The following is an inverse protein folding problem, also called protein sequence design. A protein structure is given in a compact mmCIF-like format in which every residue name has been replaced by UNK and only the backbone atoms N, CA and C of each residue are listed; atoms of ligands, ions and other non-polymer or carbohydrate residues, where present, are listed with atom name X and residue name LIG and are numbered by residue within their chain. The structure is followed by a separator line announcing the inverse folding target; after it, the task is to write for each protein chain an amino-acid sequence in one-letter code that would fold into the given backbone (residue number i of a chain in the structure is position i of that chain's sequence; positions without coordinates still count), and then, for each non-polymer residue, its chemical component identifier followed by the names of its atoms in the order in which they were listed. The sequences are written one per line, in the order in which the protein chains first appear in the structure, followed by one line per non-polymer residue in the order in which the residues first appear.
data_IF_471505017230
#
_entry.id   IF_471505017230
#
_cell.length_a   1.000
_cell.length_b   1.000
_cell.length_c   1.000
_cell.angle_alpha   90.00
_cell.angle_beta   90.00
_cell.angle_gamma   90.00
#
_symmetry.space_group_name_H-M   'P 1'
#
loop_
_entity.id
_entity.type
_entity.pdbx_description
1 polymer ?
#
# COMPACT_ATOMS: atom_id res chain seq x y z
N UNK A 1 13.87 -21.61 28.85
CA UNK A 1 12.90 -22.50 29.55
C UNK A 1 11.74 -21.39 29.53
N UNK A 2 12.05 -20.27 29.95
CA UNK A 2 10.65 -19.13 29.77
C UNK A 2 9.95 -18.62 28.91
N UNK A 3 11.04 -18.76 28.01
CA UNK A 3 11.36 -18.22 26.34
C UNK A 3 10.19 -19.69 25.45
N UNK A 4 10.68 -20.84 26.35
CA UNK A 4 9.93 -21.67 25.63
C UNK A 4 9.01 -22.28 25.76
N UNK A 5 8.57 -22.03 26.96
CA UNK A 5 6.99 -21.84 27.80
C UNK A 5 6.16 -21.13 27.23
N UNK A 6 6.85 -19.94 26.48
CA UNK A 6 6.16 -18.47 25.35
C UNK A 6 5.58 -19.31 24.68
N UNK A 7 6.16 -20.05 23.79
CA UNK A 7 6.30 -20.64 22.88
C UNK A 7 5.11 -21.77 22.38
N UNK A 8 4.46 -22.08 23.55
CA UNK A 8 3.53 -23.13 23.83
C UNK A 8 2.65 -22.71 23.36
N UNK A 9 2.06 -22.26 21.96
CA UNK A 9 0.67 -22.13 20.79
C UNK A 9 -0.59 -22.79 22.01
N UNK A 10 -1.36 -22.29 22.88
CA UNK A 10 -2.79 -22.90 22.29
C UNK A 10 -3.87 -22.67 21.61
N UNK A 11 -3.34 -22.15 20.82
CA UNK A 11 -4.34 -22.70 19.63
C UNK A 11 -4.10 -24.12 19.60
N UNK A 12 -5.72 -24.58 19.22
CA UNK A 12 -5.95 -25.82 18.91
C UNK A 12 -5.89 -26.04 17.43
N UNK A 13 -5.52 -25.00 16.73
CA UNK A 13 -5.16 -25.32 15.11
C UNK A 13 -4.44 -25.49 15.19
N UNK A 14 -3.97 -26.44 14.82
CA UNK A 14 -2.30 -27.09 14.49
C UNK A 14 -2.08 -27.37 12.53
N UNK A 15 -3.19 -26.18 11.69
CA UNK A 15 -2.72 -26.48 10.52
C UNK A 15 -3.81 -26.65 9.55
N UNK A 16 -4.43 -26.69 8.90
CA UNK A 16 -5.09 -27.56 7.57
C UNK A 16 -5.15 -28.47 6.97
N UNK A 17 -5.84 -29.65 7.63
CA UNK A 17 -5.66 -30.81 6.66
C UNK A 17 -6.45 -30.39 5.62
N UNK A 18 -5.92 -30.80 4.26
CA UNK A 18 -6.12 -30.83 2.89
C UNK A 18 -7.38 -31.45 2.50
N UNK A 19 -7.70 -32.73 2.70
CA UNK A 19 -8.74 -33.65 2.77
C UNK A 19 -9.65 -33.56 3.81
N UNK A 20 -9.81 -33.38 4.77
CA UNK A 20 -10.91 -33.56 5.96
C UNK A 20 -11.27 -31.93 6.12
N UNK A 21 -10.86 -31.02 5.94
CA UNK A 21 -10.93 -29.80 6.37
C UNK A 21 -11.64 -28.92 4.56
N UNK A 22 -12.10 -30.03 4.10
CA UNK A 22 -12.49 -29.44 2.47
C UNK A 22 -13.50 -28.66 2.30
N UNK A 23 -14.86 -28.87 3.50
CA UNK A 23 -15.79 -28.02 4.09
C UNK A 23 -15.55 -26.75 3.94
N UNK A 24 -14.79 -26.76 5.37
CA UNK A 24 -13.63 -25.08 5.44
C UNK A 24 -13.49 -24.38 4.40
N UNK A 25 -12.66 -25.11 3.56
CA UNK A 25 -12.08 -24.39 2.47
C UNK A 25 -12.92 -23.94 1.59
N UNK A 26 -13.98 -25.03 1.13
CA UNK A 26 -15.24 -24.29 0.21
C UNK A 26 -16.19 -23.28 0.62
N UNK A 27 -16.20 -23.15 1.68
CA UNK A 27 -16.73 -22.02 2.57
C UNK A 27 -16.04 -20.76 2.72
N UNK A 28 -14.70 -20.80 2.75
CA UNK A 28 -13.53 -19.75 2.57
C UNK A 28 -13.50 -19.54 1.31
N UNK A 29 -13.79 -20.37 -0.04
CA UNK A 29 -13.62 -19.75 -1.20
C UNK A 29 -15.03 -18.78 -1.85
N UNK A 30 -15.79 -19.19 -0.94
CA UNK A 30 -17.33 -18.67 -0.81
C UNK A 30 -17.18 -17.25 -0.08
N UNK A 31 -17.05 -17.13 0.72
CA UNK A 31 -16.95 -15.91 1.94
C UNK A 31 -16.48 -15.17 1.02
N UNK A 32 -17.68 -13.80 1.09
CA UNK A 32 -16.89 -12.68 0.72
C UNK A 32 -15.89 -12.12 1.53
N UNK A 33 -14.46 -12.00 0.92
CA UNK A 33 -13.85 -11.31 1.55
C UNK A 33 -13.60 -10.07 2.16
N UNK A 34 -13.55 -9.76 3.70
CA UNK A 34 -13.45 -8.17 3.75
C UNK A 34 -12.51 -7.23 3.32
N UNK A 35 -12.78 -6.87 2.61
CA UNK A 35 -11.52 -5.64 1.58
C UNK A 35 -12.11 -4.01 2.30
N UNK A 36 -10.77 -3.44 2.32
CA UNK A 36 -11.01 -1.85 2.26
C UNK A 36 -10.81 -1.23 1.19
N UNK A 37 -12.28 -0.78 0.35
CA UNK A 37 -11.83 -0.73 -0.76
C UNK A 37 -11.24 1.13 -0.51
N UNK A 38 -10.95 1.35 -1.98
CA UNK A 38 -11.03 2.95 -2.58
C UNK A 38 -11.59 3.52 -3.33
N UNK A 39 -11.70 4.74 -3.14
CA UNK A 39 -12.66 5.80 -3.96
C UNK A 39 -11.97 5.81 -5.38
N UNK A 40 -11.11 5.07 -5.74
CA UNK A 40 -10.61 5.34 -6.82
C UNK A 40 -10.68 4.23 -7.86
N UNK A 41 -11.07 4.02 -8.76
CA UNK A 41 -11.75 2.68 -9.47
C UNK A 41 -10.81 2.09 -10.27
N UNK A 42 -9.37 2.67 -10.76
CA UNK A 42 -8.53 1.64 -10.85
C UNK A 42 -7.95 0.95 -9.99
N UNK A 43 -7.87 1.30 -8.67
CA UNK A 43 -7.15 0.69 -7.70
C UNK A 43 -8.17 -0.20 -6.62
N UNK A 44 -8.96 -0.28 -6.97
CA UNK A 44 -10.12 -1.15 -6.97
C UNK A 44 -10.50 -2.36 -8.04
N UNK A 45 -10.26 -2.07 -9.19
CA UNK A 45 -9.79 -3.15 -10.61
C UNK A 45 -9.12 -3.46 -10.13
N UNK A 46 -7.31 -2.97 -9.80
CA UNK A 46 -6.35 -3.79 -9.89
C UNK A 46 -6.42 -4.34 -8.47
N UNK A 47 -7.32 -4.10 -7.35
CA UNK A 47 -7.04 -5.13 -5.83
C UNK A 47 -8.19 -6.21 -6.09
N UNK A 48 -9.55 -6.47 -6.95
CA UNK A 48 -10.65 -7.20 -7.12
C UNK A 48 -11.33 -6.52 -5.84
N UNK A 49 -11.61 -5.13 -5.69
CA UNK A 49 -12.62 -4.70 -5.07
C UNK A 49 -11.76 -3.69 -3.68
N UNK A 50 -10.38 -3.61 -3.87
CA UNK A 50 -10.15 -3.24 -2.18
C UNK A 50 -8.57 -4.20 -1.55
N UNK A 51 -8.37 -3.68 -0.92
CA UNK A 51 -7.13 -3.82 0.24
C UNK A 51 -7.27 -5.31 0.66
N UNK A 52 -7.50 -6.18 0.85
CA UNK A 52 -7.40 -7.62 1.48
C UNK A 52 -6.70 -7.58 3.16
N UNK A 53 -7.47 -8.49 4.37
CA UNK A 53 -7.30 -7.86 5.13
C UNK A 53 -5.39 -8.57 5.71
N UNK A 54 -4.61 -8.48 6.23
CA UNK A 54 -3.47 -9.45 6.68
C UNK A 54 -2.54 -8.93 5.76
N UNK A 55 -2.42 -7.56 5.30
CA UNK A 55 -1.36 -7.35 4.08
C UNK A 55 -0.47 -6.24 4.40
N UNK A 56 0.77 -6.24 3.70
CA UNK A 56 1.53 -5.02 3.62
C UNK A 56 1.70 -4.40 2.19
N UNK A 57 1.17 -3.04 2.86
CA UNK A 57 0.88 -2.05 0.88
C UNK A 57 2.05 -1.10 0.89
N UNK A 58 2.65 -1.09 -0.17
CA UNK A 58 3.60 0.05 -0.36
C UNK A 58 3.50 1.43 -1.33
N UNK A 59 3.86 2.27 -1.25
CA UNK A 59 3.80 3.35 -1.87
C UNK A 59 5.10 3.75 -2.39
N UNK A 60 5.97 3.48 -3.04
CA UNK A 60 7.35 3.83 -3.46
C UNK A 60 6.96 5.28 -4.23
N UNK A 61 7.84 6.36 -4.19
CA UNK A 61 7.82 7.57 -4.87
C UNK A 61 8.89 8.48 -4.39
N UNK A 62 9.17 9.28 -5.58
CA UNK A 62 10.76 10.46 -5.37
C UNK A 62 10.06 11.33 -4.38
N UNK A 63 10.95 12.19 -3.56
CA UNK A 63 10.66 13.54 -2.60
C UNK A 63 9.72 14.24 -3.15
N UNK A 64 8.43 14.36 -2.56
CA UNK A 64 7.80 15.72 -2.99
C UNK A 64 6.70 15.62 -3.85
N UNK A 65 7.01 14.32 -4.59
CA UNK A 65 6.07 13.64 -5.67
C UNK A 65 4.84 13.22 -5.04
N UNK A 66 4.31 12.87 -4.08
CA UNK A 66 3.07 12.47 -2.97
C UNK A 66 2.86 11.54 -2.81
N UNK A 67 4.05 10.76 -1.87
CA UNK A 67 3.93 10.08 -0.73
C UNK A 67 2.45 9.67 0.48
N UNK A 68 3.21 11.20 1.19
CA UNK A 68 2.24 11.67 2.08
C UNK A 68 0.61 11.68 1.69
N UNK A 69 0.57 12.56 0.44
CA UNK A 69 -0.68 12.64 -0.12
C UNK A 69 -1.68 11.49 -0.57
N UNK A 70 -0.91 10.82 -0.69
CA UNK A 70 -1.71 8.86 -1.03
C UNK A 70 -1.81 9.03 -0.06
N UNK A 71 -1.22 8.32 1.24
CA UNK A 71 -1.61 8.19 2.61
C UNK A 71 -2.32 8.83 3.01
N UNK A 72 -2.83 10.13 3.17
CA UNK A 72 -3.45 10.61 3.70
C UNK A 72 -4.91 11.12 3.40
N UNK A 73 -4.83 10.76 1.79
CA UNK A 73 -6.23 10.86 0.87
C UNK A 73 -6.75 9.39 1.34
N UNK A 74 -5.92 8.18 0.67
CA UNK A 74 -6.86 7.00 1.25
C UNK A 74 -6.97 7.09 2.60
N UNK A 75 -6.50 7.53 3.87
CA UNK A 75 -7.17 7.55 5.13
C UNK A 75 -8.05 8.59 5.53
N UNK A 76 -8.49 9.41 4.79
CA UNK A 76 -9.85 10.27 4.35
C UNK A 76 -10.93 9.67 4.25
N UNK A 77 -10.43 9.00 2.55
CA UNK A 77 -11.23 7.86 2.15
C UNK A 77 -11.78 6.88 2.67
N UNK A 78 -10.89 6.05 3.74
CA UNK A 78 -11.57 4.74 4.61
C UNK A 78 -12.37 5.67 5.77
N UNK A 79 -12.32 6.56 6.53
CA UNK A 79 -12.89 7.47 7.50
C UNK A 79 -14.04 7.53 6.49
N UNK A 80 -14.72 8.44 5.95
CA UNK A 80 -15.82 8.59 4.81
C UNK A 80 -16.58 7.00 4.70
N UNK A 81 -15.75 6.10 4.68
CA UNK A 81 -16.43 4.42 4.56
C UNK A 81 -16.71 4.31 5.42
N UNK A 82 -16.73 4.69 6.90
CA UNK A 82 -17.09 4.18 8.22
C UNK A 82 -15.98 3.27 8.12
N UNK A 83 -14.76 3.49 8.33
CA UNK A 83 -13.93 2.77 8.71
C UNK A 83 -13.09 3.36 10.26
N UNK A 84 -12.48 2.46 10.68
CA UNK A 84 -11.56 2.82 12.07
C UNK A 84 -10.39 3.03 11.55
N UNK A 85 -9.81 4.44 11.88
CA UNK A 85 -8.03 4.43 10.79
C UNK A 85 -7.29 4.64 11.70
N UNK A 86 -5.88 4.26 11.85
CA UNK A 86 -4.72 4.51 12.70
C UNK A 86 -4.00 5.12 12.00
N UNK A 87 -3.35 6.29 11.92
CA UNK A 87 -2.42 6.62 10.98
C UNK A 87 -0.98 7.29 12.19
N UNK A 88 -0.07 6.65 11.81
CA UNK A 88 1.20 6.64 12.30
C UNK A 88 2.10 7.29 11.86
N UNK A 89 2.34 8.57 11.84
CA UNK A 89 3.84 9.89 11.29
C UNK A 89 4.92 9.21 12.43
N UNK A 90 6.00 9.27 11.30
CA UNK A 90 7.07 8.98 12.26
C UNK A 90 8.46 10.40 11.47
N UNK A 91 7.39 11.45 10.43
CA UNK A 91 7.80 12.54 9.67
C UNK A 91 7.17 13.71 10.25
N UNK A 92 6.48 13.73 10.07
CA UNK A 92 5.38 14.66 10.66
C UNK A 92 4.68 14.83 11.65
N UNK A 93 4.34 16.16 12.40
CA UNK A 93 3.40 16.68 13.35
C UNK A 93 2.31 16.03 13.31
N UNK A 94 1.06 15.29 14.41
CA UNK A 94 -0.14 15.14 14.03
C UNK A 94 -1.05 15.95 13.80
N UNK A 95 -0.67 17.26 14.23
CA UNK A 95 -1.79 18.16 13.83
C UNK A 95 -1.28 18.55 12.47
N UNK A 96 -0.46 18.45 11.74
CA UNK A 96 -0.32 18.52 10.14
C UNK A 96 -0.78 17.33 9.43
N UNK A 97 -0.92 16.08 9.89
CA UNK A 97 -1.25 14.88 9.00
C UNK A 97 -3.06 15.90 9.31
N UNK A 98 -3.49 15.72 10.33
CA UNK A 98 -5.03 16.11 10.75
C UNK A 98 -5.22 17.13 9.40
N UNK A 99 -4.43 18.32 9.36
CA UNK A 99 -4.49 19.45 8.74
C UNK A 99 -4.54 19.12 7.06
N UNK A 100 -3.70 18.15 6.77
CA UNK A 100 -4.03 17.55 5.17
C UNK A 100 -5.54 16.73 5.51
N UNK A 101 -5.40 15.77 6.14
CA UNK A 101 -6.80 14.82 5.88
C UNK A 101 -8.10 15.98 6.26
N UNK A 102 -8.06 16.99 6.65
CA UNK A 102 -9.24 18.02 7.10
C UNK A 102 -9.38 18.81 5.47
N UNK A 103 -8.07 18.93 4.55
CA UNK A 103 -8.26 19.53 3.92
C UNK A 103 -8.54 18.86 2.32
N UNK A 104 -8.36 17.87 2.81
CA UNK A 104 -9.45 16.16 1.88
C UNK A 104 -10.67 16.71 1.71
N UNK A 105 -11.32 16.19 3.44
CA UNK A 105 -12.65 16.22 3.54
C UNK A 105 -13.33 17.66 3.16
N UNK A 106 -12.69 18.37 3.52
CA UNK A 106 -13.41 19.76 3.41
C UNK A 106 -13.57 19.78 2.25
N UNK A 107 -12.98 19.35 1.34
CA UNK A 107 -12.49 20.29 -0.04
C UNK A 107 -12.24 21.36 -0.27
N UNK A 108 -11.28 21.52 0.60
CA UNK A 108 -10.72 23.11 0.55
C UNK A 108 -8.74 22.87 0.38
N UNK A 109 -8.30 24.05 -0.14
CA UNK A 109 -7.18 23.77 -0.04
C UNK A 109 -6.51 23.92 1.35
N UNK A 110 -5.07 23.62 1.88
CA UNK A 110 -4.42 23.80 3.49
C UNK A 110 -4.69 25.03 3.83
N UNK A 111 -4.48 26.34 3.01
CA UNK A 111 -4.31 27.69 3.39
C UNK A 111 -5.92 28.13 3.57
N UNK A 112 -6.81 27.56 2.86
CA UNK A 112 -8.68 27.89 3.04
C UNK A 112 -8.44 27.50 4.88
N UNK A 113 -7.70 25.97 5.21
CA UNK A 113 -8.34 25.21 6.18
C UNK A 113 -7.96 25.81 7.44
N UNK A 114 -6.52 26.58 6.73
CA UNK A 114 -5.60 27.57 8.24
C UNK A 114 -6.37 28.64 8.38
N UNK A 115 -6.92 29.31 7.30
CA UNK A 115 -7.65 30.70 7.77
C UNK A 115 -9.29 30.89 8.00
N UNK A 116 -9.39 29.42 8.31
CA UNK A 116 -11.13 29.13 8.48
C UNK A 116 -11.65 29.88 9.76
N UNK A 117 -12.30 30.92 10.09
CA UNK A 117 -12.94 30.98 11.34
C UNK A 117 -13.61 30.15 12.11
N UNK A 118 -13.46 29.94 13.16
CA UNK A 118 -13.09 29.16 14.32
C UNK A 118 -14.84 28.31 14.31
N UNK A 119 -15.69 28.90 14.00
CA UNK A 119 -16.99 28.41 14.06
C UNK A 119 -17.41 28.45 12.75
N UNK A 120 -16.88 28.29 11.65
CA UNK A 120 -17.14 27.85 10.33
C UNK A 120 -16.42 26.22 10.17
N UNK A 121 -14.97 25.91 10.73
CA UNK A 121 -14.54 24.55 11.20
C UNK A 121 -15.05 23.69 11.89
N UNK A 122 -15.47 24.39 13.13
CA UNK A 122 -16.74 23.42 14.22
C UNK A 122 -17.87 23.27 13.15
N UNK A 123 -18.39 23.94 12.00
CA UNK A 123 -19.89 23.59 11.43
C UNK A 123 -19.68 22.15 10.45
N UNK A 124 -18.41 22.84 10.39
CA UNK A 124 -17.99 21.76 8.94
C UNK A 124 -17.71 20.31 9.77
N UNK A 125 -17.13 19.96 10.86
CA UNK A 125 -16.61 18.87 11.70
C UNK A 125 -18.13 18.29 12.09
N UNK A 126 -18.95 19.24 12.75
CA UNK A 126 -20.71 18.72 13.11
C UNK A 126 -21.33 17.80 11.99
N UNK A 127 -21.04 18.13 10.50
CA UNK A 127 -21.62 17.75 9.35
C UNK A 127 -21.03 16.77 9.05
N UNK A 128 -19.66 16.39 9.43
CA UNK A 128 -18.88 14.78 9.33
C UNK A 128 -19.17 13.99 10.43
N UNK A 129 -19.28 14.72 11.74
CA UNK A 129 -19.75 13.59 12.46
C UNK A 129 -21.56 13.06 12.63
N UNK A 130 -22.55 13.40 12.01
CA UNK A 130 -23.61 12.94 11.41
C UNK A 130 -23.84 11.94 10.36
N UNK A 131 -22.36 11.96 10.07
CA UNK A 131 -22.58 10.59 8.97
C UNK A 131 -21.25 9.79 8.91
N UNK A 132 -20.20 10.44 9.63
CA UNK A 132 -19.26 9.39 9.96
C UNK A 132 -19.57 8.78 11.01
N UNK A 133 -19.57 7.12 11.25
CA UNK A 133 -19.29 5.97 12.03
C UNK A 133 -18.19 5.81 12.42
N UNK A 134 -17.18 5.98 11.36
CA UNK A 134 -15.45 5.68 11.93
C UNK A 134 -14.69 6.45 12.67
N UNK A 135 -13.85 6.13 12.84
CA UNK A 135 -12.51 7.00 13.46
C UNK A 135 -11.20 7.18 13.40
N UNK A 136 -11.14 8.20 13.31
CA UNK A 136 -9.42 8.57 12.74
C UNK A 136 -8.45 9.00 13.79
N UNK A 137 -7.49 8.12 14.08
CA UNK A 137 -6.33 8.50 15.31
C UNK A 137 -5.24 8.75 14.63
N UNK A 138 -4.62 9.91 14.86
CA UNK A 138 -3.16 9.81 14.32
C UNK A 138 -2.64 10.28 15.46
N UNK A 139 -1.20 9.53 15.46
CA UNK A 139 -0.39 9.45 16.80
C UNK A 139 1.04 9.51 15.64
N UNK A 140 1.35 10.68 16.62
CA UNK A 140 3.09 10.96 16.12
C UNK A 140 4.08 10.22 16.62
N UNK A 141 5.33 9.90 16.19
CA UNK A 141 6.51 9.16 16.91
C UNK A 141 7.74 9.88 16.20
N UNK A 142 8.43 10.22 17.27
CA UNK A 142 9.92 10.94 16.64
C UNK A 142 10.58 9.62 15.86
N UNK A 143 11.22 10.51 14.60
CA UNK A 143 11.69 9.83 13.44
C UNK A 143 13.05 9.01 14.24
N UNK A 144 13.33 7.44 13.60
CA UNK A 144 14.07 6.40 14.18
C UNK A 144 13.97 5.85 15.21
N UNK A 145 12.92 6.02 16.08
CA UNK A 145 12.48 5.98 17.55
C UNK A 145 11.84 5.20 17.57
N UNK A 146 10.18 4.63 16.79
CA UNK A 146 9.59 3.94 17.25
C UNK A 146 9.81 2.68 16.05
N UNK A 147 9.40 1.76 16.88
CA UNK A 147 9.61 0.20 16.18
C UNK A 147 8.25 -0.38 16.10
N UNK A 148 8.39 -1.78 15.63
CA UNK A 148 6.85 -2.23 15.33
C UNK A 148 6.57 -3.20 17.04
N UNK A 149 7.00 -2.80 18.34
CA UNK A 149 6.43 -3.22 19.14
C UNK A 149 5.88 -2.07 20.26
N UNK A 150 6.54 -0.87 19.75
CA UNK A 150 5.93 0.40 19.94
C UNK A 150 4.42 0.96 19.48
N UNK A 151 4.36 0.26 18.28
CA UNK A 151 3.00 -0.18 17.64
C UNK A 151 1.90 -1.07 18.00
N UNK A 152 2.36 -2.18 18.24
CA UNK A 152 1.18 -3.33 19.50
C UNK A 152 1.23 -2.77 20.59
N UNK A 153 1.86 -1.85 20.96
CA UNK A 153 1.47 -1.23 22.14
C UNK A 153 0.65 0.23 22.25
N UNK A 154 0.86 0.66 21.31
CA UNK A 154 0.07 1.49 21.05
C UNK A 154 -1.69 1.08 20.45
N UNK A 155 -1.65 -0.07 20.27
CA UNK A 155 -2.71 -0.55 19.48
C UNK A 155 -3.58 -1.50 20.43
N UNK A 156 -2.69 -1.96 21.63
CA UNK A 156 -3.29 -2.04 23.17
C UNK A 156 -3.54 -1.23 23.83
N UNK A 157 -3.13 -0.46 23.90
CA UNK A 157 -3.83 1.00 24.70
C UNK A 157 -4.73 1.30 23.89
N UNK A 158 -4.92 1.95 22.78
CA UNK A 158 -6.55 2.26 22.35
C UNK A 158 -7.22 1.18 22.70
N UNK A 159 -7.01 0.03 22.72
CA UNK A 159 -8.22 -0.84 22.68
C UNK A 159 -8.22 -0.66 24.27
N UNK A 160 -7.53 -0.75 25.24
CA UNK A 160 -7.66 -0.46 26.48
C UNK A 160 -8.63 0.47 26.64
N UNK A 161 -8.22 1.75 26.41
CA UNK A 161 -8.94 2.78 27.17
C UNK A 161 -10.01 3.98 25.89
N UNK A 162 -9.61 3.14 24.44
CA UNK A 162 -10.85 3.89 23.80
C UNK A 162 -11.92 2.60 23.26
N UNK A 163 -11.71 1.79 23.19
CA UNK A 163 -11.98 0.62 22.80
C UNK A 163 -12.65 0.68 21.14
N UNK A 164 -10.89 1.16 20.94
CA UNK A 164 -10.98 1.42 18.97
C UNK A 164 -9.88 0.40 19.07
N UNK A 165 -10.37 -0.13 17.83
CA UNK A 165 -9.69 -1.34 16.84
C UNK A 165 -9.50 -0.46 15.68
N UNK A 166 -8.39 -0.57 14.68
CA UNK A 166 -8.56 -0.08 13.68
C UNK A 166 -9.17 -1.37 12.16
N UNK A 167 -9.31 -1.08 11.72
CA UNK A 167 -9.69 -1.76 10.45
C UNK A 167 -8.73 -1.26 9.67
N UNK A 168 -7.90 -0.64 9.41
CA UNK A 168 -6.47 0.09 8.44
C UNK A 168 -5.75 0.57 9.38
N UNK A 169 -4.35 0.79 8.96
CA UNK A 169 -3.24 0.86 9.71
C UNK A 169 -2.21 1.78 8.35
N UNK A 170 -1.80 3.36 8.63
CA UNK A 170 -1.02 3.80 7.80
C UNK A 170 -0.19 4.39 9.07
N UNK A 171 1.26 4.17 7.96
CA UNK A 171 2.64 4.36 8.98
C UNK A 171 3.32 5.08 7.81
N UNK A 172 3.83 6.45 8.29
CA UNK A 172 4.15 7.28 7.44
C UNK A 172 5.61 7.68 7.95
N UNK A 173 7.02 7.46 7.03
CA UNK A 173 6.95 6.43 6.60
C UNK A 173 7.66 5.14 6.97
N UNK A 174 7.97 3.95 6.19
CA UNK A 174 8.94 2.80 6.71
C UNK A 174 10.23 2.72 6.92
N UNK A 175 10.68 3.67 6.04
CA UNK A 175 12.37 3.93 6.00
C UNK A 175 12.71 4.75 7.52
N UNK A 176 11.83 5.34 8.03
CA UNK A 176 12.12 6.03 9.18
C UNK A 176 11.65 5.63 10.17
N UNK A 177 10.89 4.58 10.33
CA UNK A 177 11.13 3.65 11.16
C UNK A 177 12.12 2.73 11.89
N UNK A 178 12.22 2.54 13.36
CA UNK A 178 13.03 1.73 13.85
C UNK A 178 13.09 0.21 13.26
N UNK A 179 13.47 -0.91 13.07
CA UNK A 179 13.36 -2.23 13.51
C UNK A 179 13.41 -2.74 15.11
N UNK A 180 12.77 -3.22 15.39
CA UNK A 180 12.86 -4.23 16.78
C UNK A 180 14.17 -4.84 16.95
N UNK A 181 14.44 -5.71 16.07
CA UNK A 181 15.42 -6.65 15.82
C UNK A 181 16.65 -6.50 15.18
N UNK A 182 16.92 -5.39 14.68
CA UNK A 182 17.87 -4.76 14.15
C UNK A 182 18.62 -3.68 14.71
N UNK A 183 19.86 -3.35 15.41
CA UNK A 183 20.39 -2.17 16.03
C UNK A 183 20.82 -1.33 14.60
N UNK A 184 20.29 0.16 14.49
CA UNK A 184 20.90 0.82 13.54
C UNK A 184 22.38 1.56 13.95
N UNK A 185 23.35 0.98 12.87
CA UNK A 185 24.47 1.43 13.02
C UNK A 185 25.31 0.45 13.50
N UNK A 186 25.44 -0.37 13.37
CA UNK A 186 26.22 -2.40 13.60
C UNK A 186 26.44 -2.76 12.36
N UNK A 187 27.10 -2.83 11.46
CA UNK A 187 27.70 -3.34 10.42
C UNK A 187 25.99 -4.13 9.59
N UNK A 188 25.20 -4.07 9.71
CA UNK A 188 24.04 -4.40 9.09
C UNK A 188 23.44 -2.88 7.89
N UNK A 189 23.83 -3.17 6.39
CA UNK A 189 23.48 -2.66 5.61
C UNK A 189 21.85 -1.85 5.84
N UNK A 190 21.96 -1.01 4.94
CA UNK A 190 20.16 -0.18 4.88
C UNK A 190 19.34 -1.02 4.43
N UNK A 191 19.66 -1.64 2.86
CA UNK A 191 19.05 -3.22 2.77
C UNK A 191 18.14 -4.25 3.97
N UNK A 192 19.04 -4.83 4.33
CA UNK A 192 18.77 -5.82 5.51
C UNK A 192 17.91 -4.97 6.89
N UNK A 193 18.19 -3.80 6.80
CA UNK A 193 17.39 -2.92 8.15
C UNK A 193 15.55 -2.83 7.40
N UNK A 194 15.67 -2.39 6.45
CA UNK A 194 14.72 -1.49 5.65
C UNK A 194 13.60 -3.20 5.11
N UNK A 195 14.46 -4.36 4.84
CA UNK A 195 13.80 -5.66 4.81
C UNK A 195 13.12 -5.70 6.04
N UNK A 196 14.37 -5.77 7.69
CA UNK A 196 13.49 -6.66 8.48
C UNK A 196 12.17 -5.56 9.26
N UNK A 197 12.44 -4.41 9.16
CA UNK A 197 11.38 -3.61 9.63
C UNK A 197 10.35 -3.83 8.16
N UNK A 198 9.81 -3.83 6.94
CA UNK A 198 8.54 -4.39 6.21
C UNK A 198 8.25 -5.88 6.97
N UNK A 199 9.44 -6.88 7.20
CA UNK A 199 8.84 -7.90 7.22
C UNK A 199 8.41 -8.07 9.18
N UNK A 200 8.50 -7.10 9.93
CA UNK A 200 8.06 -6.91 11.47
C UNK A 200 6.57 -5.91 11.30
N UNK A 201 6.50 -5.60 9.96
CA UNK A 201 5.46 -4.81 10.22
C UNK A 201 4.52 -5.83 9.78
N UNK A 202 4.76 -6.37 7.83
CA UNK A 202 3.62 -7.27 7.59
C UNK A 202 3.37 -8.66 9.02
N UNK A 203 4.01 -8.93 9.78
CA UNK A 203 3.99 -9.59 10.71
C UNK A 203 2.64 -9.10 11.57
N UNK A 204 3.30 -7.85 12.25
CA UNK A 204 2.02 -7.09 13.02
C UNK A 204 0.57 -7.10 12.14
N UNK A 205 1.04 -7.11 11.07
CA UNK A 205 -0.96 -7.05 9.85
C UNK A 205 -1.33 -8.20 10.24
N UNK A 206 -0.46 -9.53 9.74
CA UNK A 206 -1.03 -10.94 10.11
C UNK A 206 -1.75 -10.99 11.58
N UNK A 207 -0.74 -10.49 12.39
CA UNK A 207 -1.22 -10.76 13.73
C UNK A 207 -2.11 -10.13 14.22
N UNK A 208 -2.54 -8.85 14.16
CA UNK A 208 -3.44 -7.91 14.13
C UNK A 208 -4.90 -7.98 13.23
N UNK A 209 -4.71 -9.14 12.20
CA UNK A 209 -5.78 -8.98 10.79
C UNK A 209 -5.97 -7.82 10.34
N UNK A 210 -5.22 -6.64 9.93
CA UNK A 210 -5.64 -5.58 9.26
C UNK A 210 -4.76 -5.42 8.13
N UNK A 211 -5.20 -4.62 7.16
CA UNK A 211 -4.11 -3.86 6.50
C UNK A 211 -3.23 -2.80 6.82
N UNK A 212 -2.01 -2.55 6.33
CA UNK A 212 -0.96 -1.81 6.51
C UNK A 212 -0.77 -1.02 5.12
N UNK A 213 -0.56 0.03 5.08
CA UNK A 213 -0.19 1.21 4.49
C UNK A 213 1.44 1.74 4.70
N UNK A 214 2.19 1.86 3.96
CA UNK A 214 3.30 2.05 4.16
C UNK A 214 3.73 2.55 2.82
N UNK A 215 5.03 4.09 3.07
CA UNK A 215 5.78 4.58 1.90
C UNK A 215 7.03 4.10 1.85
N UNK A 216 7.67 4.60 0.78
CA UNK A 216 9.14 3.87 0.59
C UNK A 216 9.76 5.33 -0.09
N UNK A 217 11.10 5.63 -0.16
CA UNK A 217 11.42 6.40 -1.12
C UNK A 217 12.21 6.04 -2.24
N UNK A 218 12.58 6.24 -3.38
CA UNK A 218 13.41 6.04 -4.64
C UNK A 218 14.35 6.46 -4.25
N UNK A 219 14.96 5.12 -4.76
CA UNK A 219 16.57 5.69 -4.56
C UNK A 219 17.46 6.79 -5.90
N UNK A 220 18.22 7.79 -6.03
CA UNK A 220 18.82 9.00 -6.80
C UNK A 220 18.76 8.74 -8.03
N UNK A 221 18.70 7.43 -8.69
CA UNK A 221 19.22 6.86 -9.66
C UNK A 221 17.61 6.77 -10.55
N UNK A 222 16.84 6.34 -9.13
CA UNK A 222 15.21 6.42 -9.99
C UNK A 222 14.43 7.64 -10.18
N UNK A 223 15.36 8.74 -9.11
CA UNK A 223 14.13 10.12 -9.37
C UNK A 223 14.26 10.80 -11.00
N UNK A 224 15.30 10.65 -11.58
CA UNK A 224 15.04 11.13 -12.89
C UNK A 224 14.58 9.87 -14.10
N UNK A 225 13.85 9.36 -13.69
CA UNK A 225 13.96 7.94 -14.44
C UNK A 225 12.04 8.11 -14.70
N UNK A 226 11.20 7.80 -15.73
CA UNK A 226 10.28 7.74 -16.13
C UNK A 226 9.70 7.11 -16.45
N UNK A 227 10.61 5.75 -16.14
CA UNK A 227 10.28 4.52 -15.81
C UNK A 227 10.76 3.08 -14.67
N UNK A 228 10.50 4.02 -13.28
CA UNK A 228 10.28 3.64 -11.80
C UNK A 228 10.45 2.38 -12.15
N UNK A 229 11.46 1.17 -11.66
CA UNK A 229 11.24 -0.27 -11.66
C UNK A 229 11.12 -0.50 -10.29
N UNK A 230 11.90 -2.07 -9.84
CA UNK A 230 11.77 -2.61 -8.59
C UNK A 230 13.30 -2.54 -7.92
N UNK A 231 13.77 -2.18 -8.98
CA UNK A 231 15.23 -1.97 -8.43
C UNK A 231 15.99 -0.53 -8.32
N UNK A 232 14.85 0.54 -8.47
CA UNK A 232 14.93 1.87 -8.20
C UNK A 232 14.43 1.85 -6.42
N UNK A 233 13.40 1.34 -5.80
CA UNK A 233 13.37 1.21 -4.36
C UNK A 233 15.04 1.51 -3.83
N UNK A 234 14.70 2.38 -3.00
CA UNK A 234 15.95 3.46 -2.32
C UNK A 234 16.91 2.17 -1.48
N UNK A 235 16.61 1.03 -1.57
CA UNK A 235 17.63 0.17 -0.80
C UNK A 235 17.47 -1.84 -0.98
N UNK A 236 16.89 -1.77 -2.27
CA UNK A 236 16.83 -3.50 -2.55
C UNK A 236 15.55 -4.18 -2.81
N UNK A 237 15.77 -4.81 -3.40
CA UNK A 237 14.96 -6.50 -3.39
C UNK A 237 14.36 -7.03 -2.43
N UNK A 238 14.70 -6.56 -1.22
CA UNK A 238 14.06 -6.89 -0.23
C UNK A 238 12.41 -6.32 0.30
N UNK A 239 12.56 -5.37 -0.31
CA UNK A 239 11.16 -4.83 0.64
C UNK A 239 10.20 -5.35 -0.81
N UNK A 240 10.10 -5.34 -2.18
CA UNK A 240 9.29 -6.22 -2.91
C UNK A 240 8.87 -7.61 -2.62
N UNK A 241 10.11 -8.30 -2.27
CA UNK A 241 10.02 -9.77 -1.54
C UNK A 241 8.89 -9.49 -0.65
N UNK A 242 8.95 -8.45 0.55
CA UNK A 242 8.28 -8.78 1.62
C UNK A 242 6.70 -8.17 1.19
N UNK A 243 6.83 -7.26 1.08
CA UNK A 243 5.34 -6.04 0.51
C UNK A 243 4.22 -7.35 -0.02
N UNK A 244 2.94 -7.13 0.21
CA UNK A 244 1.72 -8.09 -0.55
C UNK A 244 1.28 -6.98 -1.87
N UNK A 245 1.36 -6.00 -1.64
CA UNK A 245 1.09 -5.00 -2.69
C UNK A 245 2.12 -3.84 -2.60
N UNK A 246 2.66 -3.55 -4.04
CA UNK A 246 3.66 -2.39 -4.51
C UNK A 246 3.21 -1.58 -5.55
N UNK A 247 3.21 -0.27 -5.33
CA UNK A 247 3.06 0.47 -6.21
C UNK A 247 3.77 1.91 -6.48
N UNK A 248 4.27 2.32 -7.99
CA UNK A 248 5.10 3.25 -7.64
C UNK A 248 4.02 4.86 -7.92
N UNK A 249 4.44 5.47 -7.87
CA UNK A 249 3.90 7.19 -8.26
C UNK A 249 4.87 8.10 -8.43
N UNK A 250 4.49 8.41 -9.99
CA UNK A 250 5.85 8.54 -11.20
C UNK A 250 5.41 10.30 -11.35
N UNK A 251 5.67 11.23 -11.45
CA UNK A 251 5.92 12.39 -11.78
C UNK A 251 6.65 13.34 -12.71
N UNK A 252 6.39 13.52 -13.35
CA UNK A 252 7.17 14.34 -14.85
C UNK A 252 6.85 15.63 -14.86
N UNK A 253 7.15 16.45 -15.78
CA UNK A 253 6.71 17.70 -16.00
C UNK A 253 5.56 17.68 -16.61
N UNK A 254 5.51 17.04 -17.78
CA UNK A 254 4.18 17.04 -18.08
C UNK A 254 2.47 16.81 -17.52
N UNK A 255 3.35 15.32 -16.40
CA UNK A 255 1.96 15.00 -15.52
C UNK A 255 2.45 16.61 -14.54
N UNK A 256 2.97 17.47 -14.27
CA UNK A 256 2.49 18.27 -13.80
C UNK A 256 1.52 19.41 -13.58
N UNK A 257 2.21 19.56 -14.94
CA UNK A 257 1.84 20.48 -16.50
C UNK A 257 -0.47 20.29 -16.35
N UNK A 258 -0.20 19.42 -16.24
CA UNK A 258 -1.52 18.54 -15.94
C UNK A 258 -2.55 18.37 -14.87
N UNK A 259 -1.91 18.40 -13.73
CA UNK A 259 -2.28 17.94 -12.42
C UNK A 259 -2.46 16.48 -12.50
N UNK A 260 -1.39 15.64 -12.97
CA UNK A 260 -1.53 14.18 -13.03
C UNK A 260 -0.75 13.83 -12.26
N UNK A 261 -0.47 12.18 -12.17
CA UNK A 261 0.05 11.77 -11.20
C UNK A 261 0.07 10.12 -11.90
N UNK A 262 1.28 9.49 -12.75
CA UNK A 262 1.49 8.39 -13.00
C UNK A 262 1.39 7.35 -11.77
N UNK A 263 0.62 6.29 -11.91
CA UNK A 263 0.84 4.77 -11.06
C UNK A 263 1.35 4.12 -11.97
N UNK A 264 2.47 3.14 -11.29
CA UNK A 264 2.86 1.94 -12.20
C UNK A 264 2.57 0.60 -10.99
N UNK A 265 2.10 -0.28 -11.09
CA UNK A 265 2.06 -1.92 -9.99
C UNK A 265 3.34 -2.19 -10.52
N UNK A 266 4.14 -2.42 -9.55
CA UNK A 266 5.33 -3.02 -8.89
C UNK A 266 5.41 -4.51 -8.85
N UNK A 267 4.13 -4.68 -7.65
CA UNK A 267 3.95 -6.02 -7.20
C UNK A 267 2.26 -6.11 -6.45
N UNK A 268 1.65 -7.32 -7.07
CA UNK A 268 0.47 -7.68 -6.80
C UNK A 268 0.16 -8.89 -6.32
N UNK A 269 -0.40 -9.12 -5.28
CA UNK A 269 -0.79 -10.80 -4.77
C UNK A 269 -2.31 -10.68 -4.99
N UNK A 270 -2.88 -9.56 -5.33
CA UNK A 270 -4.24 -9.76 -5.25
C UNK A 270 -4.84 -10.20 -6.72
N UNK A 271 -3.94 -10.16 -7.42
CA UNK A 271 -4.72 -9.82 -8.91
C UNK A 271 -3.39 -9.98 -10.26
N UNK A 272 -3.79 -10.56 -11.25
CA UNK A 272 -2.22 -9.79 -12.34
C UNK A 272 -2.07 -8.63 -12.31
N UNK A 273 -0.43 -8.64 -12.16
CA UNK A 273 0.27 -7.48 -12.34
C UNK A 273 0.26 -6.67 -14.01
N UNK A 274 0.08 -7.24 -14.86
CA UNK A 274 0.27 -7.10 -16.11
C UNK A 274 -1.25 -6.71 -16.54
N UNK A 275 -2.24 -6.50 -15.87
CA UNK A 275 -3.82 -5.61 -15.86
C UNK A 275 -3.74 -4.48 -15.27
N UNK A 276 -3.53 -3.78 -16.34
CA UNK A 276 -3.55 -2.19 -15.80
C UNK A 276 -1.85 -1.80 -15.20
N UNK A 277 -1.11 -2.43 -15.51
CA UNK A 277 0.63 -2.00 -15.07
C UNK A 277 0.71 -0.88 -14.56
N UNK A 278 0.06 0.21 -15.68
CA UNK A 278 0.74 1.36 -15.56
C UNK A 278 -1.20 2.36 -16.15
N UNK A 279 -1.54 3.51 -15.19
CA UNK A 279 -2.44 4.29 -15.21
C UNK A 279 -2.20 5.81 -14.81
N UNK A 280 -3.24 6.60 -15.20
CA UNK A 280 -2.88 8.14 -14.78
C UNK A 280 -4.04 8.31 -13.38
N UNK A 281 -4.07 9.18 -12.42
CA UNK A 281 -4.85 9.92 -11.40
C UNK A 281 -4.55 11.29 -11.94
N UNK A 282 -5.55 11.88 -11.59
CA UNK A 282 -5.80 13.53 -11.25
C UNK A 282 -5.37 13.84 -9.89
N UNK A 283 -4.25 14.26 -9.78
CA UNK A 283 -4.22 14.97 -8.19
C UNK A 283 -4.08 16.33 -8.10
N UNK A 284 -4.96 16.93 -7.00
CA UNK A 284 -4.80 18.13 -6.74
C UNK A 284 -4.33 18.56 -4.94
N UNK A 285 -2.75 18.82 -5.34
CA UNK A 285 -1.93 18.75 -3.98
C UNK A 285 -2.71 19.96 -3.02
N UNK A 286 -3.41 21.07 -3.39
CA UNK A 286 -3.52 21.75 -1.88
C UNK A 286 -4.68 20.97 -1.53
N UNK A 287 -5.81 20.48 -2.26
CA UNK A 287 -6.91 19.48 -1.50
C UNK A 287 -6.47 18.50 -0.85
N UNK A 288 -4.75 18.20 -0.99
CA UNK A 288 -4.55 16.79 -1.00
C UNK A 288 -5.75 15.64 -1.27
N UNK A 289 -6.05 15.67 -2.49
CA UNK A 289 -6.69 14.81 -3.19
C UNK A 289 -6.31 13.99 -4.49
N UNK A 290 -6.85 12.70 -4.44
CA UNK A 290 -6.55 12.33 -6.06
C UNK A 290 -7.79 11.69 -6.08
N UNK A 291 -8.04 11.64 -7.57
CA UNK A 291 -9.14 11.34 -8.49
C UNK A 291 -8.83 10.72 -10.03
N UNK A 292 -9.82 9.79 -10.18
CA UNK A 292 -10.07 9.30 -11.44
C UNK A 292 -9.85 10.22 -12.51
N UNK A 293 -9.09 9.92 -13.87
CA UNK A 293 -8.92 10.70 -14.72
C UNK A 293 -10.29 10.07 -16.39
N UNK A 294 -10.46 10.84 -16.90
CA UNK A 294 -11.18 10.34 -18.20
C UNK A 294 -10.55 9.40 -18.82
N UNK A 295 -11.29 8.46 -19.52
CA UNK A 295 -10.56 7.47 -20.78
C UNK A 295 -9.46 8.21 -21.69
N UNK A 296 -10.19 9.51 -22.21
CA UNK A 296 -9.04 10.10 -23.09
C UNK A 296 -7.31 10.19 -22.64
N UNK A 297 -7.44 10.65 -21.02
CA UNK A 297 -6.09 10.76 -20.83
C UNK A 297 -5.28 9.58 -20.51
N UNK A 298 -5.64 8.95 -20.82
CA UNK A 298 -5.49 7.43 -19.81
C UNK A 298 -4.53 6.93 -21.63
N UNK A 299 -5.58 7.39 -22.78
CA UNK A 299 -5.21 6.49 -24.42
C UNK A 299 -3.61 7.05 -24.81
N UNK A 300 -3.26 8.06 -24.04
CA UNK A 300 -1.83 9.17 -23.88
C UNK A 300 -0.42 7.49 -23.32
N UNK A 301 -0.87 6.63 -22.97
CA UNK A 301 -0.46 6.17 -22.18
C UNK A 301 0.00 4.56 -23.32
N UNK A 302 -1.11 4.30 -23.77
CA UNK A 302 -1.62 2.92 -24.97
C UNK A 302 -0.42 3.34 -25.89
N UNK A 303 -0.56 3.98 -26.53
CA UNK A 303 0.19 4.05 -27.31
C UNK A 303 2.25 4.21 -27.00
N UNK A 304 2.51 4.71 -26.03
CA UNK A 304 3.87 4.44 -25.74
C UNK A 304 3.90 3.50 -24.91
N UNK A 305 3.53 2.17 -24.56
CA UNK A 305 2.86 1.19 -24.76
C UNK A 305 3.23 0.22 -26.12
N UNK A 306 2.46 0.74 -26.91
CA UNK A 306 2.32 -0.37 -28.39
C UNK A 306 4.14 0.45 -28.84
N UNK A 307 5.12 1.10 -28.83
CA UNK A 307 6.29 2.06 -29.71
C UNK A 307 7.49 1.07 -28.88
N UNK A 308 7.00 0.90 -27.46
CA UNK A 308 8.15 -0.12 -26.45
C UNK A 308 8.32 -1.18 -27.16
N UNK A 309 7.46 -2.41 -27.33
CA UNK A 309 6.92 -3.46 -27.51
C UNK A 309 7.45 -3.38 -29.13
N UNK A 310 7.79 -2.51 -30.11
CA UNK A 310 8.16 -2.92 -31.49
C UNK A 310 9.64 -2.59 -31.36
N UNK A 311 10.26 -1.68 -30.44
CA UNK A 311 11.81 -1.33 -30.55
C UNK A 311 12.31 -2.83 -29.58
N UNK A 312 11.23 -3.42 -28.84
CA UNK A 312 12.40 -4.54 -28.01
C UNK A 312 11.87 -5.54 -29.31
N UNK A 313 11.02 -6.18 -30.49
CA UNK A 313 11.01 -7.16 -30.91
C UNK A 313 11.87 -6.96 -32.54
N UNK A 314 12.35 -5.74 -32.71
CA UNK A 314 13.49 -5.59 -33.56
C UNK A 314 14.95 -5.78 -33.17
N UNK A 315 15.71 -6.02 -32.08
CA UNK A 315 16.72 -7.02 -31.79
C UNK A 315 17.10 -8.18 -31.64
N UNK A 316 16.74 -9.07 -32.43
CA UNK A 316 17.04 -10.19 -33.09
C UNK A 316 17.03 -10.67 -34.80
N UNK A 317 18.75 -10.49 -34.77
CA UNK A 317 18.94 -10.66 -36.16
C UNK A 317 19.05 -11.98 -36.33
N UNK A 318 18.35 -12.37 -37.76
CA UNK A 318 18.09 -13.93 -38.13
C UNK A 318 18.99 -14.78 -38.02
N UNK A 319 18.61 -16.32 -37.29
CA UNK A 319 19.24 -17.06 -37.25
C UNK A 319 17.76 -18.06 -37.20
N UNK A 320 17.95 -18.84 -38.31
CA UNK A 320 16.98 -20.05 -38.29
C UNK A 320 17.35 -20.67 -37.67
N UNK A 321 16.48 -21.45 -36.70
CA UNK A 321 16.22 -22.69 -36.09
C UNK A 321 14.96 -22.97 -36.30
N UNK A 322 15.02 -24.09 -37.60
CA UNK A 322 14.38 -25.19 -38.15
C UNK A 322 15.13 -26.40 -37.51
N UNK A 323 14.73 -27.07 -36.20
CA UNK A 323 14.99 -28.70 -36.15
C UNK A 323 14.16 -28.73 -34.94
N UNK A 324 13.32 -29.65 -34.57
CA UNK A 324 12.52 -31.07 -33.55
C UNK A 324 12.20 -30.35 -32.75
N UNK A 325 11.49 -30.28 -32.55
CA UNK A 325 10.48 -30.65 -31.36
C UNK A 325 9.07 -31.03 -31.53
N UNK A 326 8.53 -31.86 -31.58
CA UNK A 326 7.70 -32.73 -31.91
C UNK A 326 7.17 -32.95 -30.02
N UNK A 327 5.98 -32.84 -30.01
CA UNK A 327 6.03 -33.07 -27.92
C UNK A 327 5.15 -34.62 -28.25
N UNK A 328 5.99 -35.41 -27.32
CA UNK A 328 5.36 -36.64 -27.34
C UNK A 328 4.21 -36.93 -26.61
N UNK A 329 3.07 -37.25 -27.40
CA UNK A 329 1.66 -37.83 -26.69
C UNK A 329 2.25 -38.88 -26.23
N UNK A 330 1.83 -38.63 -24.22
CA UNK A 330 2.63 -39.92 -23.59
C UNK A 330 2.08 -39.67 -21.83
N UNK A 331 0.75 -40.25 -21.79
CA UNK A 331 0.24 -40.82 -20.44
C UNK A 331 0.11 -39.62 -19.71
N UNK A 332 -1.45 -39.14 -19.97
CA UNK A 332 -2.58 -38.77 -18.74
C UNK A 332 -3.63 -39.59 -19.26
N UNK A 333 -3.68 -40.90 -19.55
CA UNK A 333 -5.28 -41.52 -19.43
C UNK A 333 -5.26 -42.56 -17.80
N UNK A 334 -5.31 -42.20 -16.96
CA UNK A 334 -5.43 -43.08 -15.93
C UNK A 334 -6.15 -42.29 -14.87
N UNK A 335 -7.32 -41.63 -14.55
CA UNK A 335 -7.87 -41.13 -13.38
C UNK A 335 -9.25 -41.01 -13.77
N UNK A 336 -9.74 -41.84 -14.09
CA UNK A 336 -11.48 -41.85 -13.62
C UNK A 336 -11.77 -42.40 -12.23
N UNK A 337 -12.22 -41.50 -11.86
CA UNK A 337 -12.81 -41.57 -10.58
C UNK A 337 -14.11 -42.55 -10.80
#
# INVERSE_FOLDING_TARGET
ILSDALAVSFDTHIGHDYIEDAEERYDFYHRVEKKVPFDLEFFNTITGGGTPQKTLNIIMAGTGVGKSLFLCHHAANCLTQNQNVLYITCEMAEERIAERIDANLFDMTIDDVQDLPRQMYYKKLEGFKTHLKGKLIVKEYPTATANVNHFRALLDELWMKKQFKPDIIFIDYLNICASARLKNGANVNSYTYIKAIAEELRGMAVERSVPIFSATQVNRTGFNNSDVGLEDTSESFGLPATADFMIALISTEELEENNQIMVKQLKNRYNDVASNKKFILGINRGKMKLYDVDKNDQSGLLQTNQTEETKAGNGLDGRNFDEKFSPSKGKFESWSI
#
